data_IF_920451925643
#
_entry.id   IF_920451925643
#
_cell.length_a   1.000
_cell.length_b   1.000
_cell.length_c   1.000
_cell.angle_alpha   90.00
_cell.angle_beta   90.00
_cell.angle_gamma   90.00
#
_symmetry.space_group_name_H-M   'P 1'
#
loop_
_entity.id
_entity.type
_entity.pdbx_description
1 polymer ?
#
# COMPACT_ATOMS: atom_id res chain seq x y z
N UNK A 1 -9.32 28.38 57.19
CA UNK A 1 -8.12 29.83 57.72
C UNK A 1 -7.42 28.52 57.88
N UNK A 2 -5.77 28.92 57.51
CA UNK A 2 -4.88 29.11 58.43
C UNK A 2 -4.10 27.44 58.63
N UNK A 3 -3.21 26.98 57.72
CA UNK A 3 -1.52 26.43 57.91
C UNK A 3 -0.66 27.36 58.86
N UNK A 4 0.49 27.17 59.14
CA UNK A 4 1.69 26.31 59.15
C UNK A 4 1.91 25.29 60.40
N UNK A 5 3.04 25.02 60.52
CA UNK A 5 4.42 25.11 59.88
C UNK A 5 5.56 23.76 60.34
N UNK A 6 6.84 23.68 59.59
CA UNK A 6 7.66 23.08 60.51
C UNK A 6 8.08 21.62 60.29
N UNK A 7 8.99 20.86 59.45
CA UNK A 7 10.00 20.00 59.15
C UNK A 7 11.14 19.92 60.32
N UNK A 8 12.22 19.53 60.56
CA UNK A 8 12.63 18.28 59.63
C UNK A 8 13.32 17.00 60.33
N UNK A 9 13.79 15.89 59.61
CA UNK A 9 15.05 15.55 59.73
C UNK A 9 15.39 14.79 58.60
N UNK A 10 16.95 14.58 58.92
CA UNK A 10 17.79 13.99 57.62
C UNK A 10 18.12 12.63 57.71
N UNK A 11 18.10 11.67 56.15
CA UNK A 11 18.38 10.56 56.00
C UNK A 11 19.27 10.64 54.53
N UNK A 12 20.36 10.57 54.69
CA UNK A 12 21.34 10.35 54.00
C UNK A 12 21.25 9.19 53.23
N UNK A 13 21.49 9.11 51.59
CA UNK A 13 21.60 7.47 51.11
C UNK A 13 22.19 7.89 49.62
N UNK A 14 23.54 7.68 49.44
CA UNK A 14 24.18 7.76 48.27
C UNK A 14 24.06 6.83 47.33
N UNK A 15 24.03 7.10 45.38
CA UNK A 15 23.61 6.17 44.49
C UNK A 15 24.07 6.55 43.64
N UNK A 16 25.36 6.54 43.48
CA UNK A 16 25.49 7.37 42.09
C UNK A 16 25.26 6.40 40.83
N UNK A 17 23.81 6.78 40.28
CA UNK A 17 24.24 6.33 38.58
C UNK A 17 24.48 7.17 37.62
N UNK A 18 25.38 6.84 37.35
CA UNK A 18 26.20 7.96 36.19
C UNK A 18 25.81 7.79 35.10
N UNK A 19 25.76 8.59 33.74
CA UNK A 19 24.69 8.90 32.85
C UNK A 19 25.47 7.72 31.83
N UNK A 20 24.82 7.11 30.89
CA UNK A 20 25.26 6.81 29.60
C UNK A 20 24.27 6.93 29.08
N UNK A 21 24.38 8.08 28.26
CA UNK A 21 24.05 8.49 26.84
C UNK A 21 23.81 7.73 25.72
N UNK A 22 22.86 7.15 26.39
CA UNK A 22 23.30 5.55 24.62
C UNK A 22 22.63 5.60 24.13
N UNK A 23 22.86 6.67 22.70
CA UNK A 23 22.08 6.86 21.67
C UNK A 23 20.46 6.47 21.22
N UNK A 24 19.79 7.41 21.54
CA UNK A 24 18.61 7.88 21.02
C UNK A 24 18.75 8.02 19.11
N UNK A 25 18.43 6.66 18.70
CA UNK A 25 18.65 6.94 16.85
C UNK A 25 17.63 7.95 16.45
N UNK A 26 18.44 8.84 15.77
CA UNK A 26 17.72 10.07 15.33
C UNK A 26 17.03 9.31 13.96
N UNK A 27 15.67 9.30 14.63
CA UNK A 27 14.66 9.49 13.27
C UNK A 27 14.28 10.33 12.39
N UNK A 28 15.11 11.08 11.71
CA UNK A 28 14.96 12.06 10.88
C UNK A 28 14.06 11.95 10.21
N UNK A 29 13.19 12.78 9.97
CA UNK A 29 11.79 13.08 9.13
C UNK A 29 12.39 13.48 8.10
N UNK A 30 13.20 12.45 7.14
CA UNK A 30 13.54 12.68 6.21
C UNK A 30 12.38 12.06 4.70
N UNK A 31 12.07 12.64 3.73
CA UNK A 31 11.01 11.75 2.91
C UNK A 31 11.34 10.46 2.25
N UNK A 32 10.44 9.84 2.80
CA UNK A 32 10.37 8.45 2.69
C UNK A 32 10.00 8.20 0.95
N UNK A 33 11.02 7.55 0.02
CA UNK A 33 10.04 7.18 -0.86
C UNK A 33 10.41 5.39 -1.15
N UNK A 34 9.07 4.95 -1.24
CA UNK A 34 8.48 3.84 -0.98
C UNK A 34 8.71 3.12 -3.02
N UNK A 35 8.95 2.29 -3.50
CA UNK A 35 8.10 1.56 -5.11
C UNK A 35 7.85 0.31 -5.11
N UNK A 36 7.55 -0.73 -5.87
CA UNK A 36 6.97 -1.66 -5.77
C UNK A 36 7.20 -2.45 -7.18
N UNK A 37 8.12 -3.52 -7.07
CA UNK A 37 8.61 -4.51 -7.86
C UNK A 37 7.96 -6.37 -7.87
N UNK A 38 7.73 -6.12 -9.05
CA UNK A 38 7.08 -7.45 -9.17
C UNK A 38 7.84 -8.38 -10.26
N UNK A 39 8.77 -9.41 -9.44
CA UNK A 39 9.90 -9.91 -9.85
C UNK A 39 9.30 -10.91 -11.42
N UNK A 40 8.03 -11.56 -11.71
CA UNK A 40 7.40 -12.20 -12.71
C UNK A 40 7.42 -11.05 -14.08
N UNK A 41 7.37 -9.71 -13.43
CA UNK A 41 7.00 -8.43 -14.45
C UNK A 41 8.66 -7.96 -14.70
N UNK A 42 9.64 -8.40 -14.80
CA UNK A 42 10.96 -7.66 -15.10
C UNK A 42 11.01 -6.45 -13.85
N UNK A 43 12.15 -6.06 -13.63
CA UNK A 43 13.06 -4.45 -13.36
C UNK A 43 12.82 -3.65 -14.62
N UNK A 44 12.36 -2.82 -14.06
CA UNK A 44 12.53 -1.58 -15.19
C UNK A 44 13.50 -0.52 -13.93
N UNK A 45 13.50 0.60 -14.82
CA UNK A 45 14.57 1.94 -13.86
C UNK A 45 13.50 2.87 -13.23
N UNK A 46 14.03 3.02 -12.05
CA UNK A 46 13.58 3.43 -10.89
C UNK A 46 13.71 5.10 -11.39
N UNK A 47 12.97 6.01 -11.61
CA UNK A 47 12.49 7.70 -11.58
C UNK A 47 12.20 8.04 -10.04
N UNK A 48 13.23 8.33 -10.11
CA UNK A 48 13.28 9.46 -8.59
C UNK A 48 12.26 10.92 -8.60
N UNK A 49 11.39 11.36 -8.03
CA UNK A 49 10.55 12.24 -8.35
C UNK A 49 11.46 13.54 -7.34
N UNK A 50 11.10 14.88 -7.24
CA UNK A 50 11.58 15.70 -6.92
C UNK A 50 10.10 15.34 -5.27
N UNK A 51 10.71 15.60 -4.13
CA UNK A 51 9.96 15.98 -2.90
C UNK A 51 8.92 16.90 -2.78
N UNK A 52 7.79 16.82 -2.47
CA UNK A 52 6.88 17.64 -2.75
C UNK A 52 7.29 19.26 -1.03
N UNK A 53 7.91 18.57 -0.74
CA UNK A 53 8.67 19.27 0.63
C UNK A 53 10.06 19.84 0.28
N UNK A 54 10.32 19.86 -1.31
CA UNK A 54 11.81 20.12 -1.80
C UNK A 54 12.92 19.42 -0.88
N UNK A 55 12.83 18.41 0.28
CA UNK A 55 13.51 17.31 1.01
C UNK A 55 14.49 16.36 -0.39
N UNK A 56 15.73 16.02 -0.05
CA UNK A 56 16.33 14.92 -0.83
C UNK A 56 15.94 13.34 -0.62
N UNK A 57 15.45 12.50 -1.39
CA UNK A 57 15.25 11.07 -0.59
C UNK A 57 17.03 10.53 -0.69
N UNK A 58 16.86 9.72 1.07
CA UNK A 58 18.46 9.21 0.94
C UNK A 58 18.54 7.88 0.66
N UNK A 59 17.35 7.34 0.45
CA UNK A 59 16.92 6.18 -0.14
C UNK A 59 15.61 5.43 -0.63
N UNK A 60 15.34 4.63 -1.43
CA UNK A 60 14.47 4.58 -1.84
C UNK A 60 14.02 2.98 -1.24
N UNK A 61 12.34 2.74 -0.52
CA UNK A 61 12.13 1.15 0.26
C UNK A 61 11.90 0.82 -1.57
N UNK A 62 12.26 -0.62 -1.82
CA UNK A 62 11.63 -1.29 -2.72
C UNK A 62 10.91 -2.65 -1.86
N UNK A 63 9.31 -2.77 -2.14
CA UNK A 63 8.89 -3.80 -1.51
C UNK A 63 8.74 -4.78 -2.76
N UNK A 64 9.59 -5.92 -2.61
CA UNK A 64 9.27 -6.71 -3.26
C UNK A 64 8.74 -7.93 -3.89
N UNK A 65 7.78 -8.13 -4.98
CA UNK A 65 6.72 -9.49 -4.60
C UNK A 65 6.91 -10.13 -5.80
N UNK A 66 6.55 -11.84 -5.81
CA UNK A 66 6.25 -13.03 -6.72
C UNK A 66 5.01 -13.51 -6.73
N UNK A 67 4.07 -13.47 -8.14
CA UNK A 67 2.87 -13.97 -7.91
C UNK A 67 2.02 -13.37 -7.09
N UNK A 68 2.28 -11.55 -6.76
CA UNK A 68 1.44 -10.87 -6.37
C UNK A 68 1.45 -11.03 -4.69
N UNK A 69 2.94 -11.90 -4.20
CA UNK A 69 3.12 -12.20 -2.75
C UNK A 69 4.00 -11.17 -2.35
N UNK A 70 4.44 -10.38 -1.21
CA UNK A 70 5.45 -9.89 -0.91
C UNK A 70 6.32 -10.38 0.07
N UNK A 71 7.61 -10.63 -1.09
CA UNK A 71 8.58 -11.38 -0.13
C UNK A 71 9.53 -10.45 0.57
N UNK A 72 9.83 -9.33 0.67
CA UNK A 72 10.64 -8.54 1.58
C UNK A 72 10.38 -7.10 0.87
N UNK A 73 10.85 -5.73 1.81
CA UNK A 73 11.37 -4.37 1.36
C UNK A 73 12.86 -4.67 1.47
N UNK A 74 13.58 -4.45 0.23
CA UNK A 74 15.00 -3.74 0.44
C UNK A 74 15.05 -2.43 -0.18
N UNK A 75 16.09 -2.21 0.57
CA UNK A 75 16.63 -0.56 1.12
C UNK A 75 17.61 -0.35 -0.10
N UNK A 76 17.56 0.40 -1.36
CA UNK A 76 18.21 1.15 -2.27
C UNK A 76 18.88 2.39 -1.36
N UNK A 77 20.10 2.63 -1.67
CA UNK A 77 20.39 4.26 -0.98
C UNK A 77 20.49 4.86 -2.10
N UNK A 78 20.36 5.62 -2.41
CA UNK A 78 20.12 7.05 -3.43
C UNK A 78 21.59 7.47 -4.17
N UNK A 79 22.37 8.07 -2.85
CA UNK A 79 23.49 8.92 -3.20
C UNK A 79 23.28 10.21 -4.03
N UNK A 80 22.02 10.97 -3.93
CA UNK A 80 21.51 12.18 -5.15
C UNK A 80 21.54 11.51 -6.43
N UNK A 81 21.01 10.13 -6.81
CA UNK A 81 20.56 9.72 -8.04
C UNK A 81 19.81 9.76 -8.50
N UNK A 82 19.44 10.09 -9.41
CA UNK A 82 17.35 10.86 -9.97
C UNK A 82 16.69 9.61 -10.56
N UNK A 83 17.61 8.48 -11.03
CA UNK A 83 17.40 7.08 -11.34
C UNK A 83 18.08 6.13 -10.91
N UNK A 84 17.50 4.93 -10.60
CA UNK A 84 18.14 3.66 -10.31
C UNK A 84 18.00 2.80 -10.99
N UNK A 85 18.90 2.21 -11.94
CA UNK A 85 19.11 1.10 -13.27
C UNK A 85 18.47 -0.02 -12.33
N UNK A 86 17.56 -0.50 -13.78
CA UNK A 86 16.57 -2.21 -13.31
C UNK A 86 18.14 -3.02 -12.84
N UNK A 87 19.27 -3.42 -13.67
CA UNK A 87 20.21 -4.00 -13.18
C UNK A 87 20.96 -4.02 -11.83
N UNK A 88 21.01 -2.78 -11.23
CA UNK A 88 21.29 -2.39 -9.83
C UNK A 88 20.18 -2.85 -9.18
N UNK A 89 19.50 -2.34 -9.26
CA UNK A 89 18.03 -2.81 -8.58
C UNK A 89 17.77 -4.54 -8.14
N UNK A 90 17.87 -4.90 -9.46
CA UNK A 90 18.23 -6.48 -9.86
C UNK A 90 19.10 -7.14 -8.66
N UNK A 91 19.91 -6.57 -8.90
CA UNK A 91 21.32 -7.23 -7.72
C UNK A 91 21.08 -7.53 -6.50
N UNK A 92 20.87 -6.11 -5.98
CA UNK A 92 20.11 -5.84 -4.69
C UNK A 92 18.96 -6.54 -3.99
N UNK A 93 18.48 -6.64 -4.92
CA UNK A 93 16.52 -7.93 -4.67
C UNK A 93 17.17 -9.29 -4.46
N UNK A 94 18.22 -9.69 -5.75
CA UNK A 94 18.81 -11.08 -5.51
C UNK A 94 19.67 -11.71 -4.61
N UNK A 95 20.90 -10.03 -4.20
CA UNK A 95 21.24 -10.41 -2.68
C UNK A 95 20.84 -10.65 -1.63
N UNK A 96 19.76 -9.21 -1.24
CA UNK A 96 18.64 -9.55 -0.66
C UNK A 96 17.98 -10.49 0.21
N UNK A 97 17.37 -11.04 -1.07
CA UNK A 97 16.06 -11.93 -0.74
C UNK A 97 16.06 -13.44 -1.73
N UNK A 98 17.50 -13.62 -1.93
CA UNK A 98 17.58 -15.37 -2.63
C UNK A 98 16.94 -16.09 -1.75
N UNK A 99 16.46 -16.25 -0.18
CA UNK A 99 16.41 -17.49 0.42
C UNK A 99 14.77 -17.36 0.37
N UNK A 100 14.21 -15.98 -0.10
CA UNK A 100 12.52 -16.15 0.24
C UNK A 100 11.70 -16.20 -1.50
N UNK A 101 12.65 -15.96 -2.57
CA UNK A 101 12.46 -16.48 -4.01
C UNK A 101 12.66 -17.59 -4.07
N UNK A 102 13.77 -18.40 -3.58
CA UNK A 102 14.07 -19.92 -3.59
C UNK A 102 12.96 -20.63 -2.89
N UNK A 103 12.13 -20.57 -1.76
CA UNK A 103 11.07 -20.79 -0.55
C UNK A 103 9.82 -20.62 -1.22
N UNK A 104 9.56 -19.83 -2.07
CA UNK A 104 8.56 -19.38 -2.68
C UNK A 104 8.21 -20.01 -4.30
N UNK A 105 9.95 -20.31 -5.14
CA UNK A 105 9.82 -20.70 -5.96
C UNK A 105 9.38 -22.62 -6.08
N UNK A 106 9.95 -22.74 -5.15
CA UNK A 106 10.06 -24.21 -4.51
C UNK A 106 8.76 -24.64 -4.25
N UNK A 107 8.05 -23.92 -3.52
CA UNK A 107 6.70 -24.15 -3.09
C UNK A 107 5.62 -24.19 -4.22
N UNK A 108 6.09 -23.58 -5.89
CA UNK A 108 5.05 -23.45 -6.58
C UNK A 108 6.03 -24.58 -7.41
N UNK A 109 6.97 -25.14 -7.43
CA UNK A 109 7.49 -26.57 -8.36
C UNK A 109 8.52 -26.07 -9.26
N UNK A 110 9.00 -24.62 -9.17
CA UNK A 110 9.80 -24.19 -10.22
C UNK A 110 11.40 -24.52 -9.50
N UNK A 111 12.31 -24.75 -10.31
CA UNK A 111 13.63 -25.28 -9.48
C UNK A 111 14.46 -24.43 -10.18
N UNK A 112 14.95 -24.13 -9.38
CA UNK A 112 16.30 -22.90 -9.61
C UNK A 112 15.87 -21.61 -10.66
N UNK A 113 16.14 -20.23 -10.13
CA UNK A 113 16.13 -18.97 -11.11
C UNK A 113 17.56 -19.04 -12.36
N UNK A 114 18.51 -19.87 -11.84
CA UNK A 114 20.01 -19.65 -12.94
C UNK A 114 20.35 -18.50 -12.76
N UNK A 115 20.43 -17.53 -11.73
CA UNK A 115 20.98 -16.43 -11.02
C UNK A 115 20.53 -15.19 -11.66
N UNK A 116 21.30 -14.29 -11.15
CA UNK A 116 20.50 -12.77 -11.08
C UNK A 116 20.10 -12.23 -12.52
N UNK A 117 18.93 -12.05 -12.84
CA UNK A 117 18.67 -11.47 -14.50
C UNK A 117 17.93 -9.94 -14.03
N UNK A 118 18.35 -8.86 -15.13
CA UNK A 118 17.57 -7.81 -14.92
C UNK A 118 16.11 -7.91 -15.76
N UNK A 119 16.10 -8.89 -16.49
CA UNK A 119 15.17 -9.43 -16.89
C UNK A 119 13.61 -9.60 -15.92
N UNK A 120 14.53 -10.23 -14.91
CA UNK A 120 13.57 -10.95 -13.63
C UNK A 120 13.62 -12.17 -13.47
N UNK A 121 12.42 -13.01 -12.93
CA UNK A 121 12.35 -14.06 -13.01
C UNK A 121 11.27 -14.41 -14.51
N UNK A 122 11.94 -14.88 -15.31
CA UNK A 122 11.10 -15.03 -16.67
C UNK A 122 9.90 -15.40 -16.49
N UNK A 123 9.04 -15.12 -16.79
CA UNK A 123 7.11 -15.26 -16.40
C UNK A 123 6.94 -17.00 -16.56
N UNK A 124 6.86 -16.87 -15.27
CA UNK A 124 6.04 -18.57 -14.52
C UNK A 124 4.79 -18.00 -14.89
N UNK A 125 3.95 -18.07 -16.32
CA UNK A 125 2.86 -17.77 -16.94
C UNK A 125 2.62 -18.98 -17.19
N UNK A 126 3.52 -19.79 -16.95
CA UNK A 126 3.21 -21.73 -17.00
C UNK A 126 3.13 -22.43 -15.49
N UNK A 127 3.54 -21.46 -14.63
CA UNK A 127 3.79 -21.79 -13.09
C UNK A 127 2.77 -20.86 -12.21
N UNK A 128 1.49 -21.00 -12.55
CA UNK A 128 0.86 -20.18 -11.30
C UNK A 128 0.90 -20.92 -10.23
N UNK A 129 1.03 -19.81 -9.15
CA UNK A 129 1.78 -20.07 -7.99
C UNK A 129 0.40 -20.94 -7.27
N UNK A 130 1.07 -22.15 -6.71
CA UNK A 130 0.13 -22.89 -5.89
C UNK A 130 -0.89 -22.01 -5.27
N UNK A 131 -0.83 -20.86 -4.67
CA UNK A 131 -1.67 -19.45 -3.90
C UNK A 131 -3.04 -19.38 -5.34
N UNK A 132 -2.17 -19.40 -6.39
CA UNK A 132 -3.07 -18.39 -7.47
C UNK A 132 -3.75 -19.23 -7.90
N UNK A 133 -3.31 -20.79 -7.95
CA UNK A 133 -4.50 -21.95 -8.49
C UNK A 133 -5.47 -22.46 -7.70
N UNK A 134 -5.50 -22.17 -6.31
CA UNK A 134 -6.07 -22.34 -4.93
C UNK A 134 -7.01 -21.17 -5.00
N UNK A 135 -6.79 -19.81 -5.66
CA UNK A 135 -7.33 -18.72 -5.70
C UNK A 135 -8.43 -19.27 -6.96
N UNK A 136 -7.80 -19.59 -7.87
CA UNK A 136 -9.08 -19.98 -9.13
C UNK A 136 -10.33 -21.41 -8.50
N UNK A 137 -9.59 -22.07 -8.09
CA UNK A 137 -10.58 -23.49 -7.89
C UNK A 137 -11.49 -22.84 -7.17
N UNK A 138 -11.71 -22.08 -6.64
CA UNK A 138 -13.19 -21.87 -5.91
C UNK A 138 -14.27 -21.06 -6.64
N UNK A 139 -15.61 -21.53 -6.63
CA UNK A 139 -16.48 -20.50 -6.91
C UNK A 139 -16.15 -18.77 -6.36
N UNK A 140 -16.51 -17.60 -7.26
CA UNK A 140 -15.83 -16.55 -7.15
C UNK A 140 -16.91 -15.87 -6.53
N UNK A 141 -17.57 -15.26 -5.17
CA UNK A 141 -18.32 -14.36 -4.60
C UNK A 141 -18.48 -13.35 -5.20
N UNK A 142 -19.54 -12.64 -5.16
CA UNK A 142 -19.86 -11.33 -5.53
C UNK A 142 -19.19 -10.40 -4.61
N UNK A 143 -18.22 -9.59 -5.31
CA UNK A 143 -17.56 -8.33 -4.03
C UNK A 143 -18.29 -6.91 -4.42
N UNK A 144 -18.50 -6.19 -3.06
CA UNK A 144 -18.59 -4.42 -3.14
C UNK A 144 -17.35 -3.81 -2.66
N UNK A 145 -17.44 -3.02 -4.01
CA UNK A 145 -16.21 -2.62 -3.22
C UNK A 145 -16.53 -0.70 -3.44
N UNK A 146 -16.31 -0.64 -2.12
CA UNK A 146 -17.11 0.80 -1.31
C UNK A 146 -16.12 1.60 -1.44
N UNK A 147 -16.00 2.98 -2.58
CA UNK A 147 -15.21 4.12 -2.29
C UNK A 147 -15.81 4.83 -1.76
N UNK A 148 -15.20 5.74 -0.96
CA UNK A 148 -15.90 6.90 0.13
C UNK A 148 -14.86 8.34 -0.44
N UNK A 149 -15.79 9.06 -0.73
CA UNK A 149 -15.27 10.63 -1.97
C UNK A 149 -15.67 11.39 -0.77
N UNK A 150 -15.08 12.58 -1.10
CA UNK A 150 -15.72 14.23 -0.78
C UNK A 150 -15.45 15.06 -1.69
N UNK A 151 -16.38 15.29 -2.47
CA UNK A 151 -16.40 16.70 -3.24
C UNK A 151 -15.98 15.64 -4.86
N UNK A 152 -15.71 14.50 -5.35
CA UNK A 152 -15.22 13.65 -6.19
C UNK A 152 -13.61 14.41 -6.45
N UNK A 153 -12.65 14.01 -5.54
CA UNK A 153 -11.63 14.69 -5.59
C UNK A 153 -10.94 14.01 -7.28
N UNK A 154 -10.00 14.77 -7.64
CA UNK A 154 -9.45 14.81 -8.88
C UNK A 154 -8.97 13.55 -8.94
N UNK A 155 -8.61 12.51 -7.88
CA UNK A 155 -8.34 11.56 -7.63
C UNK A 155 -9.08 9.99 -8.44
N UNK A 156 -10.36 10.71 -7.79
CA UNK A 156 -11.12 9.55 -8.08
C UNK A 156 -11.38 8.66 -9.72
N UNK A 157 -11.51 9.46 -10.50
CA UNK A 157 -11.33 8.87 -11.56
C UNK A 157 -10.24 8.09 -11.32
N UNK A 158 -8.97 8.28 -11.08
CA UNK A 158 -7.60 6.96 -11.43
C UNK A 158 -8.42 5.91 -10.48
N UNK A 159 -8.86 6.38 -9.45
CA UNK A 159 -8.70 5.21 -8.39
C UNK A 159 -9.81 4.28 -9.28
N UNK A 160 -10.87 4.94 -9.66
CA UNK A 160 -12.39 3.85 -9.99
C UNK A 160 -11.81 3.43 -11.64
N UNK A 161 -10.76 3.90 -12.21
CA UNK A 161 -10.45 3.09 -13.54
C UNK A 161 -8.90 2.40 -12.94
N UNK A 162 -8.71 1.88 -11.93
CA UNK A 162 -7.54 0.97 -11.41
C UNK A 162 -8.54 -0.23 -10.85
N UNK A 163 -9.58 0.47 -10.10
CA UNK A 163 -10.92 -1.08 -9.62
C UNK A 163 -10.71 -1.53 -11.03
N UNK A 164 -11.50 -1.10 -12.10
CA UNK A 164 -11.99 -1.55 -13.46
C UNK A 164 -11.22 -1.94 -13.77
N UNK A 165 -9.48 -2.26 -13.54
CA UNK A 165 -8.93 -3.11 -14.18
C UNK A 165 -8.09 -4.74 -13.02
N UNK A 166 -8.99 -4.66 -12.38
CA UNK A 166 -8.71 -5.37 -11.66
C UNK A 166 -9.15 -6.82 -12.18
N UNK A 167 -8.10 -7.96 -11.78
CA UNK A 167 -8.67 -9.31 -12.93
C UNK A 167 -9.47 -10.53 -11.79
N UNK A 168 -10.54 -9.09 -10.27
CA UNK A 168 -11.06 -10.08 -10.06
C UNK A 168 -12.51 -9.91 -10.53
N UNK A 169 -13.49 -11.05 -10.32
CA UNK A 169 -14.69 -10.74 -11.11
C UNK A 169 -15.45 -12.06 -10.59
N UNK A 170 -16.67 -11.78 -10.23
CA UNK A 170 -17.75 -10.74 -9.93
C UNK A 170 -17.32 -9.95 -8.87
N UNK A 171 -17.45 -8.00 -9.27
CA UNK A 171 -17.78 -7.37 -8.79
C UNK A 171 -18.83 -5.95 -8.90
N UNK A 172 -18.94 -5.86 -7.93
CA UNK A 172 -19.47 -3.97 -8.36
C UNK A 172 -18.86 -3.01 -7.19
N UNK A 173 -19.26 -1.21 -7.61
CA UNK A 173 -18.49 -0.98 -6.95
C UNK A 173 -19.78 0.46 -6.56
N UNK A 174 -19.48 0.95 -5.95
CA UNK A 174 -20.35 1.76 -5.19
C UNK A 174 -19.70 3.15 -4.46
N UNK A 175 -19.97 4.06 -5.04
CA UNK A 175 -19.22 5.11 -5.03
C UNK A 175 -20.05 6.13 -3.54
N UNK A 176 -19.61 6.19 -2.56
CA UNK A 176 -20.40 7.21 -1.39
C UNK A 176 -20.15 8.61 -1.05
N UNK A 177 -20.36 9.34 -1.56
CA UNK A 177 -20.03 11.42 -1.15
C UNK A 177 -20.80 11.38 0.07
N UNK A 178 -19.59 11.86 0.81
CA UNK A 178 -19.86 11.99 1.84
C UNK A 178 -19.64 13.76 2.46
N UNK A 179 -19.83 14.28 1.27
CA UNK A 179 -20.18 16.11 1.44
C UNK A 179 -21.65 16.74 1.63
N UNK A 180 -22.00 17.16 2.68
CA UNK A 180 -23.45 17.95 2.12
C UNK A 180 -23.18 18.84 1.87
N UNK A 181 -23.46 18.88 0.38
CA UNK A 181 -24.08 20.41 -0.66
C UNK A 181 -24.25 19.30 -1.76
N UNK A 182 -24.79 20.38 -2.75
CA UNK A 182 -25.18 19.99 -4.10
C UNK A 182 -23.95 19.96 -5.41
N UNK A 183 -22.35 18.96 -4.76
CA UNK A 183 -21.53 18.91 -6.06
C UNK A 183 -22.08 18.03 -6.82
N UNK A 184 -21.83 17.63 -7.82
CA UNK A 184 -22.34 16.62 -8.94
C UNK A 184 -21.03 15.77 -9.40
N UNK A 185 -20.12 16.20 -8.93
CA UNK A 185 -18.76 15.92 -9.91
C UNK A 185 -18.41 14.76 -9.83
N UNK A 186 -18.54 13.96 -8.21
CA UNK A 186 -18.30 12.46 -8.06
C UNK A 186 -19.59 11.51 -8.68
N UNK A 187 -20.72 12.21 -9.16
CA UNK A 187 -22.01 11.37 -9.36
C UNK A 187 -21.65 11.50 -11.20
N UNK A 188 -20.65 12.73 -12.05
CA UNK A 188 -20.55 12.97 -12.91
C UNK A 188 -18.95 11.99 -13.76
N UNK A 189 -18.35 11.90 -12.77
CA UNK A 189 -17.19 10.77 -12.62
C UNK A 189 -17.86 9.38 -13.22
N UNK A 190 -18.80 9.04 -11.98
CA UNK A 190 -19.40 7.74 -12.15
C UNK A 190 -20.48 7.57 -13.28
N UNK A 191 -20.79 8.48 -13.86
CA UNK A 191 -22.11 8.38 -15.18
C UNK A 191 -21.09 8.41 -16.67
N UNK A 192 -20.05 8.80 -16.60
CA UNK A 192 -18.74 8.86 -17.62
C UNK A 192 -17.90 7.53 -17.99
N UNK A 193 -18.18 6.07 -16.84
CA UNK A 193 -17.04 5.63 -16.52
C UNK A 193 -17.81 3.97 -17.50
N UNK A 194 -17.22 3.46 -17.98
CA UNK A 194 -17.45 2.28 -18.51
C UNK A 194 -18.33 1.11 -18.08
N UNK A 195 -19.37 0.58 -18.79
CA UNK A 195 -20.61 -0.14 -17.91
C UNK A 195 -20.11 -1.68 -17.88
N UNK A 196 -18.53 -1.80 -18.19
CA UNK A 196 -18.08 -3.18 -17.93
C UNK A 196 -18.26 -3.97 -16.64
N UNK A 197 -18.62 -2.96 -15.04
CA UNK A 197 -19.32 -3.74 -13.93
C UNK A 197 -19.95 -2.71 -14.06
N UNK A 198 -21.06 -2.85 -12.31
CA UNK A 198 -22.24 -1.92 -11.89
C UNK A 198 -21.60 -1.29 -11.37
N UNK A 199 -21.85 0.11 -11.71
CA UNK A 199 -21.34 1.56 -10.54
C UNK A 199 -22.30 2.18 -10.15
N UNK A 200 -22.70 2.27 -8.72
CA UNK A 200 -23.83 3.39 -7.69
C UNK A 200 -23.01 4.43 -7.89
N UNK A 201 -23.79 5.31 -7.54
CA UNK A 201 -23.75 6.75 -6.48
C UNK A 201 -23.97 6.89 -5.55
N UNK A 202 -24.14 7.15 -4.22
CA UNK A 202 -25.03 7.09 -3.48
C UNK A 202 -24.08 8.36 -2.96
N UNK A 203 -25.28 9.22 -1.72
CA UNK A 203 -25.17 10.15 -0.88
C UNK A 203 -25.40 9.81 0.42
N UNK A 204 -24.47 10.01 0.92
CA UNK A 204 -24.40 10.04 3.00
C UNK A 204 -24.47 11.76 3.32
N UNK A 205 -25.42 11.76 3.42
CA UNK A 205 -25.89 13.36 4.26
C UNK A 205 -25.40 13.94 5.85
N UNK A 206 -25.24 12.61 6.19
CA UNK A 206 -24.40 12.48 7.67
C UNK A 206 -22.76 12.44 7.41
N UNK A 207 -22.38 13.82 7.80
CA UNK A 207 -20.70 13.76 8.02
C UNK A 207 -20.08 12.65 8.81
N UNK A 208 -18.94 11.72 7.95
CA UNK A 208 -18.23 11.26 8.85
C UNK A 208 -17.90 10.10 8.06
N UNK A 209 -16.71 9.16 8.12
CA UNK A 209 -16.48 7.91 7.64
C UNK A 209 -16.95 6.89 7.29
N UNK A 210 -17.39 6.74 9.15
CA UNK A 210 -17.87 5.51 9.62
C UNK A 210 -19.39 5.69 9.05
N UNK A 211 -20.36 6.76 8.88
CA UNK A 211 -21.30 6.96 8.15
C UNK A 211 -21.02 6.30 6.84
N UNK A 212 -20.52 7.17 5.97
CA UNK A 212 -19.89 6.41 4.74
C UNK A 212 -20.13 5.33 4.35
N UNK A 213 -19.30 4.96 4.94
CA UNK A 213 -18.94 3.34 4.98
C UNK A 213 -19.63 2.40 5.59
N UNK A 214 -20.75 2.84 6.40
CA UNK A 214 -21.90 2.26 6.91
C UNK A 214 -22.95 2.17 5.80
N UNK A 215 -23.24 3.33 5.19
CA UNK A 215 -23.66 3.59 4.21
C UNK A 215 -23.70 2.35 2.43
N UNK A 216 -22.58 2.54 2.62
CA UNK A 216 -21.91 1.79 1.57
C UNK A 216 -22.23 0.16 1.95
N UNK A 217 -22.07 0.09 3.21
CA UNK A 217 -22.81 -1.55 3.54
C UNK A 217 -23.86 -1.46 3.27
N UNK A 218 -24.79 -0.48 3.68
CA UNK A 218 -26.20 -0.84 3.15
C UNK A 218 -26.90 -0.88 1.57
N UNK A 219 -25.92 -0.50 1.05
CA UNK A 219 -25.97 -0.78 -0.03
C UNK A 219 -25.09 -1.70 -1.23
N UNK A 220 -24.95 -2.17 -0.48
CA UNK A 220 -23.51 -3.41 -0.91
C UNK A 220 -24.97 -4.81 -1.47
N UNK A 221 -24.38 -5.27 -2.06
CA UNK A 221 -25.49 -6.69 -2.66
C UNK A 221 -24.17 -7.76 -2.84
N UNK A 222 -22.99 -7.46 -2.68
CA UNK A 222 -21.81 -8.86 -2.55
C UNK A 222 -22.04 -9.67 -1.13
N UNK A 223 -21.41 -10.74 -0.95
CA UNK A 223 -21.38 -11.13 0.11
C UNK A 223 -19.79 -10.81 0.77
N UNK A 224 -19.52 -10.19 0.45
CA UNK A 224 -17.87 -9.82 0.92
C UNK A 224 -18.32 -8.03 0.61
N UNK A 225 -17.89 -6.77 1.44
CA UNK A 225 -17.45 -5.91 1.32
C UNK A 225 -16.04 -5.12 1.45
N UNK A 226 -15.26 -4.43 0.50
CA UNK A 226 -14.13 -4.03 0.95
C UNK A 226 -14.07 -2.57 0.56
N UNK A 227 -14.12 -2.11 1.41
CA UNK A 227 -13.52 -0.22 1.26
C UNK A 227 -12.15 0.36 0.86
N UNK A 228 -12.38 1.23 -0.14
CA UNK A 228 -10.99 2.27 -0.04
C UNK A 228 -11.54 3.58 -0.20
N UNK A 229 -10.49 4.69 -0.42
CA UNK A 229 -10.60 5.83 -0.38
C UNK A 229 -10.19 6.86 -1.59
N UNK A 230 -11.25 7.32 -2.02
CA UNK A 230 -10.89 8.31 -3.39
C UNK A 230 -9.29 8.80 -4.13
N UNK A 231 -8.48 8.40 -3.02
CA UNK A 231 -6.94 8.90 -3.51
C UNK A 231 -6.09 7.42 -3.23
N UNK A 232 -6.64 5.97 -3.50
CA UNK A 232 -6.06 4.99 -3.83
C UNK A 232 -6.00 4.19 -5.12
N UNK A 233 -4.68 3.49 -5.61
CA UNK A 233 -4.85 3.26 -6.71
C UNK A 233 -4.63 1.52 -7.07
N UNK A 234 -5.71 0.74 -7.33
CA UNK A 234 -5.56 -0.63 -7.02
C UNK A 234 -4.73 -1.49 -7.70
N UNK A 235 -4.11 -2.65 -7.37
CA UNK A 235 -3.16 -3.39 -8.06
C UNK A 235 -3.77 -4.64 -8.85
#
# INVERSE_FOLDING_TARGET
MSAPSHSPFVGAGAGERQQDAGRAEDVTTGSMLLRQVELSAGFTDLLIPESSTGATYSAVQVLVRLHRRPLGIVRVPLYGARVLEAAMVAELVFDQLADEIEAHLTTDGVQGTGGVASAGILPTSQASCRHERTLGARPRTLVSVVVTTCNGRATLRACLQSILLSSYRPFEIIVVENRPGASTTAREIVETLPRAVPVRYVEERRRGLSNARNRGIAEARGEIVVFTDDDVLVD
#
